data_IF_630524697099
#
_entry.id   IF_630524697099
#
_cell.length_a   1.000
_cell.length_b   1.000
_cell.length_c   1.000
_cell.angle_alpha   90.00
_cell.angle_beta   90.00
_cell.angle_gamma   90.00
#
_symmetry.space_group_name_H-M   'P 1'
#
loop_
_entity.id
_entity.type
_entity.pdbx_description
1 polymer ?
#
# COMPACT_ATOMS: atom_id res chain seq x y z
N UNK A 1 9.65 10.66 -8.87
CA UNK A 1 9.49 12.09 -9.40
C UNK A 1 10.36 12.16 -10.74
N UNK A 2 9.91 13.44 -11.55
CA UNK A 2 10.43 13.81 -12.88
C UNK A 2 11.75 13.66 -12.79
N UNK A 3 13.23 13.65 -12.02
CA UNK A 3 14.32 13.43 -11.49
C UNK A 3 14.36 12.23 -11.39
N UNK A 4 13.39 11.12 -11.12
CA UNK A 4 14.14 10.04 -11.47
C UNK A 4 13.60 9.29 -13.09
N UNK A 5 12.84 9.52 -13.71
CA UNK A 5 12.36 9.66 -15.21
C UNK A 5 13.21 9.97 -16.13
N UNK A 6 14.21 10.57 -15.92
CA UNK A 6 15.54 10.98 -16.32
C UNK A 6 16.68 10.63 -16.27
N UNK A 7 17.05 9.95 -15.26
CA UNK A 7 18.48 9.11 -14.42
C UNK A 7 17.79 7.32 -14.60
N UNK A 8 16.72 6.89 -14.79
CA UNK A 8 16.26 5.47 -14.71
C UNK A 8 16.91 4.92 -13.40
N UNK A 9 16.71 6.17 -12.30
CA UNK A 9 17.29 5.59 -10.83
C UNK A 9 16.15 5.81 -9.87
N UNK A 10 16.19 4.74 -9.05
CA UNK A 10 15.35 4.74 -7.77
C UNK A 10 16.09 5.43 -6.68
N UNK A 11 16.21 6.62 -5.93
CA UNK A 11 16.72 7.11 -4.80
C UNK A 11 17.10 6.53 -4.20
N UNK A 12 15.78 5.90 -3.34
CA UNK A 12 16.07 5.40 -1.88
C UNK A 12 16.93 4.04 -2.29
N UNK A 13 17.09 3.50 -3.54
CA UNK A 13 17.81 1.90 -3.62
C UNK A 13 19.19 2.16 -3.59
N UNK A 14 20.09 3.75 -4.19
CA UNK A 14 20.86 3.89 -4.35
C UNK A 14 21.50 4.26 -2.94
N UNK A 15 21.11 4.77 -2.41
CA UNK A 15 21.71 6.06 -1.72
C UNK A 15 20.94 5.75 0.07
N UNK A 16 20.36 5.17 0.43
CA UNK A 16 19.60 4.18 1.46
C UNK A 16 20.44 2.82 1.45
N UNK A 17 22.19 3.12 2.22
CA UNK A 17 22.81 2.17 2.16
C UNK A 17 23.22 1.70 3.97
N UNK A 18 22.63 2.05 4.66
CA UNK A 18 22.95 2.70 6.37
C UNK A 18 21.72 2.92 7.36
N UNK A 19 21.77 2.46 8.15
CA UNK A 19 20.18 3.34 8.97
C UNK A 19 19.98 4.76 8.62
N UNK A 20 19.20 5.32 8.35
CA UNK A 20 18.95 6.50 7.71
C UNK A 20 17.59 6.96 8.00
N UNK A 21 17.41 7.87 8.97
CA UNK A 21 16.46 8.81 9.84
C UNK A 21 15.46 9.19 8.51
N UNK A 22 14.38 8.41 9.25
CA UNK A 22 12.83 8.86 8.51
C UNK A 22 11.75 8.55 9.74
N UNK A 23 10.45 9.09 9.18
CA UNK A 23 8.98 8.80 9.74
C UNK A 23 8.65 7.27 10.63
N UNK A 24 9.31 6.45 10.51
CA UNK A 24 9.28 5.38 11.12
C UNK A 24 10.37 5.32 12.22
N UNK A 25 11.17 5.87 11.83
CA UNK A 25 12.78 5.71 13.53
C UNK A 25 12.52 7.27 13.92
N UNK A 26 11.85 7.98 13.61
CA UNK A 26 11.01 9.31 14.52
C UNK A 26 10.28 8.79 15.46
N UNK A 27 9.06 8.06 14.89
CA UNK A 27 7.50 7.08 15.75
C UNK A 27 8.30 5.76 16.81
N UNK A 28 9.18 5.14 16.03
CA UNK A 28 9.73 4.42 17.26
C UNK A 28 10.27 5.06 17.94
N UNK A 29 11.17 5.74 17.73
CA UNK A 29 12.20 6.84 19.15
C UNK A 29 10.95 7.17 19.95
N UNK A 30 9.83 7.46 19.80
CA UNK A 30 8.31 7.91 20.44
C UNK A 30 7.49 6.57 21.14
N UNK A 31 8.00 5.42 20.56
CA UNK A 31 7.64 4.25 21.47
C UNK A 31 6.49 3.51 20.44
N UNK A 32 6.22 4.21 19.04
CA UNK A 32 5.46 3.38 18.20
C UNK A 32 5.78 2.13 17.55
N UNK A 33 5.04 1.45 17.53
CA UNK A 33 5.60 -0.04 16.93
C UNK A 33 5.58 0.19 15.53
N UNK A 34 6.10 0.44 14.65
CA UNK A 34 6.08 0.42 13.03
C UNK A 34 6.28 -0.93 11.98
N UNK A 35 5.29 -0.44 11.34
CA UNK A 35 4.75 -1.66 10.19
C UNK A 35 5.31 -0.64 8.52
N UNK A 36 5.51 -1.57 7.90
CA UNK A 36 5.46 -1.33 6.19
C UNK A 36 4.95 -2.70 5.49
N UNK A 37 4.13 -1.96 4.69
CA UNK A 37 3.49 -3.42 4.12
C UNK A 37 3.21 -2.78 2.41
N UNK A 38 3.77 -4.06 1.22
CA UNK A 38 3.67 -3.99 0.25
C UNK A 38 3.14 -5.27 -0.14
N UNK A 39 2.14 -5.89 -1.01
CA UNK A 39 1.26 -6.41 -1.63
C UNK A 39 2.18 -7.37 -2.68
N UNK A 40 3.11 -7.42 -2.95
CA UNK A 40 3.95 -7.82 -3.75
C UNK A 40 5.67 -8.64 -2.86
N UNK A 41 6.72 -8.93 -4.11
CA UNK A 41 7.81 -9.92 -3.92
C UNK A 41 8.14 -8.93 -2.89
N UNK A 42 9.16 -9.19 -1.51
CA UNK A 42 9.44 -8.81 -0.78
C UNK A 42 10.81 -7.92 -1.22
N UNK A 43 11.66 -8.72 -2.13
CA UNK A 43 12.75 -8.18 -2.62
C UNK A 43 12.36 -7.04 -4.15
N UNK A 44 10.68 -6.95 -4.40
CA UNK A 44 10.54 -5.66 -5.63
C UNK A 44 10.86 -4.41 -4.72
N UNK A 45 11.56 -3.85 -5.75
CA UNK A 45 12.38 -2.68 -5.14
C UNK A 45 13.05 -2.42 -3.81
N UNK A 46 13.60 -3.57 -3.70
CA UNK A 46 14.50 -3.33 -2.35
C UNK A 46 14.15 -3.60 -1.01
N UNK A 47 12.79 -3.61 -1.00
CA UNK A 47 12.20 -2.99 0.27
C UNK A 47 12.65 -3.73 1.22
N UNK A 48 12.67 -5.12 1.14
CA UNK A 48 13.35 -6.14 1.89
C UNK A 48 14.32 -5.63 2.92
N UNK A 49 15.63 -5.10 1.72
CA UNK A 49 16.90 -4.24 2.89
C UNK A 49 16.48 -2.98 3.28
N UNK A 50 15.80 -2.28 2.41
CA UNK A 50 15.91 -0.74 2.82
C UNK A 50 14.79 -0.18 3.78
N UNK A 51 13.80 -1.42 3.77
CA UNK A 51 12.47 -0.73 5.25
C UNK A 51 13.17 -0.91 6.08
N UNK A 52 14.16 -2.01 6.99
CA UNK A 52 14.98 -2.08 7.88
C UNK A 52 15.87 -0.79 8.08
N UNK A 53 16.67 -0.51 7.31
CA UNK A 53 17.38 0.84 7.31
C UNK A 53 16.28 1.77 7.77
N UNK A 54 15.57 1.87 7.25
CA UNK A 54 14.43 3.40 7.73
C UNK A 54 13.90 2.87 9.36
N UNK A 55 13.77 1.71 10.02
CA UNK A 55 13.64 1.67 10.83
C UNK A 55 12.20 1.47 11.34
N UNK A 56 11.74 0.84 10.60
CA UNK A 56 10.38 -0.16 10.70
C UNK A 56 10.82 -1.38 11.15
N UNK A 57 10.11 -2.09 12.32
CA UNK A 57 10.01 -2.96 13.12
C UNK A 57 9.97 -4.64 12.33
N UNK A 58 8.97 -4.39 11.69
CA UNK A 58 8.27 -5.29 10.65
C UNK A 58 7.87 -4.91 9.38
N UNK A 59 7.77 -5.87 8.41
CA UNK A 59 7.79 -5.74 6.66
C UNK A 59 6.95 -6.86 5.90
N UNK A 60 5.40 -6.45 5.85
CA UNK A 60 4.92 -7.53 5.29
C UNK A 60 4.53 -7.23 3.94
N UNK A 61 5.06 -8.82 3.26
CA UNK A 61 5.01 -8.54 2.14
C UNK A 61 4.05 -9.44 1.26
N UNK A 62 4.16 -9.81 0.03
CA UNK A 62 2.57 -10.74 -0.46
C UNK A 62 2.38 -12.02 0.07
N UNK A 63 3.56 -12.78 0.75
CA UNK A 63 3.45 -14.25 1.49
C UNK A 63 2.96 -13.80 2.88
N UNK A 64 2.72 -12.40 3.11
CA UNK A 64 2.07 -12.25 4.50
C UNK A 64 0.79 -12.04 4.60
N UNK A 65 0.03 -11.57 3.41
CA UNK A 65 -1.71 -11.87 2.84
C UNK A 65 -2.21 -12.95 2.88
N UNK A 66 -2.50 -13.43 3.68
CA UNK A 66 -3.01 -15.09 3.70
C UNK A 66 -4.83 -14.40 3.55
N UNK A 67 -4.85 -15.31 2.71
CA UNK A 67 -6.82 -15.43 2.47
C UNK A 67 -6.88 -14.11 1.22
N UNK A 68 -6.30 -13.39 0.82
CA UNK A 68 -6.59 -12.52 0.03
C UNK A 68 -6.97 -12.60 -1.33
N UNK A 69 -7.93 -11.65 -1.68
CA UNK A 69 -8.53 -11.52 -3.19
C UNK A 69 -7.49 -10.65 -4.28
N UNK A 70 -7.72 -11.30 -5.11
CA UNK A 70 -6.87 -10.24 -6.68
C UNK A 70 -7.99 -9.87 -7.56
N UNK A 71 -7.53 -8.74 -7.65
CA UNK A 71 -7.67 -7.86 -9.34
C UNK A 71 -6.86 -7.82 -10.31
N UNK A 72 -7.04 -8.53 -11.36
CA UNK A 72 -6.03 -8.91 -12.45
C UNK A 72 -5.12 -9.66 -11.59
N UNK A 73 -3.66 -9.72 -11.42
CA UNK A 73 -2.88 -10.32 -10.99
C UNK A 73 -1.98 -10.02 -9.84
N UNK A 74 -2.87 -8.47 -9.17
CA UNK A 74 -2.72 -8.23 -7.81
C UNK A 74 -3.49 -8.24 -6.87
N UNK A 75 -2.79 -8.52 -5.15
CA UNK A 75 -3.87 -8.67 -4.50
C UNK A 75 -4.01 -7.44 -4.30
N UNK A 76 -5.56 -7.26 -3.85
CA UNK A 76 -6.20 -5.77 -3.84
C UNK A 76 -6.03 -4.94 -2.80
N UNK A 77 -6.76 -4.00 -2.76
CA UNK A 77 -6.54 -3.04 -1.64
C UNK A 77 -7.39 -3.76 -0.87
N UNK A 78 -8.84 -3.76 -0.62
CA UNK A 78 -9.32 -4.20 0.14
C UNK A 78 -8.56 -5.28 1.17
N UNK A 79 -7.92 -6.17 0.40
CA UNK A 79 -6.86 -7.41 1.46
C UNK A 79 -6.19 -5.96 1.85
N UNK A 80 -5.64 -5.26 1.35
CA UNK A 80 -4.37 -4.44 1.88
C UNK A 80 -5.11 -4.19 3.34
N UNK A 81 -6.41 -3.21 3.23
CA UNK A 81 -7.06 -2.85 4.67
C UNK A 81 -7.39 -3.86 5.65
N UNK A 82 -7.65 -4.99 4.76
CA UNK A 82 -7.92 -6.11 5.63
C UNK A 82 -6.63 -6.17 6.75
N UNK A 83 -5.60 -5.97 5.83
CA UNK A 83 -3.90 -6.71 6.33
C UNK A 83 -3.85 -5.54 8.13
N UNK A 84 -4.21 -4.35 7.22
CA UNK A 84 -3.87 -3.31 8.45
C UNK A 84 -4.65 -3.41 9.90
N UNK A 85 -6.17 -3.53 9.03
CA UNK A 85 -6.93 -3.82 10.30
C UNK A 85 -6.00 -4.98 10.99
N UNK A 86 -6.14 -5.61 10.85
CA UNK A 86 -5.78 -6.80 11.60
C UNK A 86 -4.48 -6.46 12.05
N UNK A 87 -3.06 -6.02 11.92
CA UNK A 87 -2.21 -5.36 12.06
C UNK A 87 -2.63 -4.41 13.13
N UNK A 88 -3.47 -3.81 13.02
CA UNK A 88 -3.93 -3.19 14.45
C UNK A 88 -4.26 -3.13 15.39
N UNK A 89 -5.72 -4.52 14.84
CA UNK A 89 -5.78 -5.25 16.33
C UNK A 89 -5.35 -5.78 16.99
N UNK A 90 -3.81 -6.61 16.36
CA UNK A 90 -2.59 -7.57 17.36
C UNK A 90 -1.57 -6.67 17.64
N UNK A 91 -1.18 -4.96 17.51
CA UNK A 91 -0.62 -4.71 18.34
C UNK A 91 -0.41 -4.71 19.64
N UNK A 92 0.37 -4.15 20.34
CA UNK A 92 0.38 -4.47 22.02
C UNK A 92 -0.60 -3.37 22.66
N UNK A 93 -1.17 -3.82 23.57
CA UNK A 93 -2.28 -2.79 23.84
C UNK A 93 -1.86 -1.35 24.61
N UNK A 94 -2.29 -0.52 24.07
CA UNK A 94 -1.95 0.84 24.07
C UNK A 94 -0.53 1.19 23.93
N UNK A 95 0.19 0.56 22.70
CA UNK A 95 0.86 0.97 22.39
C UNK A 95 0.49 1.88 20.77
N UNK A 96 1.13 2.40 20.60
CA UNK A 96 0.83 3.45 19.29
C UNK A 96 1.36 2.72 18.20
N UNK A 97 0.48 2.88 16.71
CA UNK A 97 1.04 2.09 15.39
C UNK A 97 1.54 3.04 14.76
N UNK A 98 2.71 3.01 13.86
CA UNK A 98 2.97 3.56 12.55
C UNK A 98 2.81 2.28 11.60
N UNK A 99 2.18 2.59 10.52
CA UNK A 99 1.31 1.51 9.52
C UNK A 99 2.14 2.36 7.89
N UNK A 100 2.85 2.16 7.25
CA UNK A 100 3.08 2.38 5.86
C UNK A 100 2.65 1.62 5.42
N UNK A 101 1.62 1.69 3.90
CA UNK A 101 1.01 0.67 3.19
C UNK A 101 1.14 0.97 1.84
N UNK A 102 1.70 0.76 1.01
CA UNK A 102 1.69 0.88 -0.72
C UNK A 102 1.19 -0.45 -1.00
N UNK A 103 0.14 0.08 -1.40
CA UNK A 103 -0.74 -1.07 -2.44
C UNK A 103 0.11 -1.53 -3.88
N UNK A 104 -0.68 -2.25 -4.53
CA UNK A 104 -0.11 -2.73 -5.82
C UNK A 104 -1.65 -2.79 -6.84
N UNK A 105 -2.45 -2.83 -6.57
CA UNK A 105 -3.79 -2.96 -6.98
C UNK A 105 -3.38 -2.24 -8.49
N UNK A 106 -3.36 -1.05 -8.44
CA UNK A 106 -3.56 -0.10 -9.90
C UNK A 106 -1.70 0.22 -10.55
N UNK A 107 -1.02 -0.67 -10.09
CA UNK A 107 -0.02 -0.76 -11.30
C UNK A 107 -0.19 -1.35 -12.51
N UNK A 108 0.28 -1.06 -13.32
CA UNK A 108 0.31 -0.58 -14.99
C UNK A 108 0.57 -2.18 -15.12
N UNK A 109 0.57 -2.47 -16.44
CA UNK A 109 0.14 -2.35 -17.18
C UNK A 109 -2.02 -2.35 -17.20
N UNK A 110 -2.65 -1.79 -17.57
CA UNK A 110 -3.74 -1.86 -18.04
C UNK A 110 -4.43 -2.37 -19.38
N UNK A 111 -4.58 -3.78 -19.33
CA UNK A 111 -4.13 -4.38 -20.61
C UNK A 111 -6.41 -5.28 -20.71
N UNK A 112 -6.78 -5.10 -21.65
CA UNK A 112 -7.76 -6.13 -21.89
C UNK A 112 -7.85 -7.50 -21.41
N UNK A 113 -8.81 -7.70 -20.84
CA UNK A 113 -9.26 -9.41 -21.13
C UNK A 113 -8.66 -10.21 -19.50
N UNK A 114 -8.79 -9.42 -18.96
CA UNK A 114 -8.91 -9.54 -17.35
C UNK A 114 -10.29 -10.18 -16.73
N UNK A 115 -10.50 -11.81 -16.77
CA UNK A 115 -11.61 -12.53 -16.13
C UNK A 115 -12.30 -11.71 -14.78
N UNK A 116 -10.96 -11.49 -13.49
CA UNK A 116 -11.57 -11.63 -12.65
C UNK A 116 -11.50 -9.66 -12.08
N UNK A 117 -11.18 -8.90 -13.13
CA UNK A 117 -12.08 -7.57 -12.82
C UNK A 117 -13.17 -7.18 -13.07
N UNK A 118 -13.90 -7.34 -11.95
CA UNK A 118 -15.21 -7.00 -11.47
C UNK A 118 -15.67 -5.68 -11.26
N UNK A 119 -16.34 -5.05 -12.38
CA UNK A 119 -16.96 -4.00 -12.25
C UNK A 119 -16.74 -2.93 -13.63
N UNK A 120 -17.37 -2.13 -13.93
CA UNK A 120 -17.15 -1.69 -15.39
C UNK A 120 -17.69 -0.21 -15.13
N UNK A 121 -16.44 0.75 -14.80
CA UNK A 121 -17.14 2.13 -15.15
C UNK A 121 -17.09 2.66 -16.66
N UNK A 122 -18.21 2.90 -16.88
CA UNK A 122 -18.50 3.29 -18.30
C UNK A 122 -18.08 5.04 -18.32
N UNK A 123 -17.98 5.67 -19.33
CA UNK A 123 -17.39 7.15 -19.76
C UNK A 123 -18.23 7.29 -20.74
N UNK A 124 -19.06 8.38 -20.88
CA UNK A 124 -19.58 8.72 -21.56
C UNK A 124 -19.07 9.39 -23.14
N UNK A 125 -19.14 9.06 -24.27
CA UNK A 125 -18.16 9.14 -25.46
C UNK A 125 -17.54 7.45 -25.50
N UNK A 126 -16.51 7.62 -26.68
CA UNK A 126 -15.15 6.84 -26.66
C UNK A 126 -14.39 7.08 -26.40
N UNK A 127 -14.23 5.45 -25.34
CA UNK A 127 -13.19 5.10 -24.54
C UNK A 127 -12.67 3.85 -24.57
N UNK A 128 -11.61 4.22 -24.19
CA UNK A 128 -10.63 2.97 -24.53
C UNK A 128 -11.10 2.05 -23.25
N UNK A 129 -10.55 0.58 -23.80
CA UNK A 129 -10.38 -0.15 -22.85
C UNK A 129 -9.65 -0.32 -21.54
N UNK A 130 -8.49 0.06 -21.44
CA UNK A 130 -7.40 0.44 -20.97
C UNK A 130 -8.12 1.81 -20.06
N UNK A 131 -8.72 2.76 -20.36
CA UNK A 131 -9.43 4.17 -19.57
C UNK A 131 -10.13 3.05 -18.80
N UNK A 132 -10.81 2.28 -19.25
CA UNK A 132 -12.59 2.04 -18.53
C UNK A 132 -11.53 0.88 -17.16
N UNK A 133 -11.10 0.44 -17.83
CA UNK A 133 -9.91 -0.75 -16.77
C UNK A 133 -9.41 0.41 -15.47
N UNK A 134 -9.05 1.01 -16.04
CA UNK A 134 -8.29 2.44 -14.53
C UNK A 134 -8.96 2.93 -14.28
N UNK A 135 -9.84 3.49 -14.29
CA UNK A 135 -10.99 4.01 -13.83
C UNK A 135 -11.79 2.91 -13.25
N UNK A 136 -12.20 1.77 -12.77
CA UNK A 136 -12.48 0.59 -12.37
C UNK A 136 -11.69 0.28 -11.80
N UNK A 137 -10.38 0.12 -11.15
CA UNK A 137 -9.49 0.26 -10.35
C UNK A 137 -9.63 1.46 -9.21
N UNK A 138 -9.60 2.53 -9.86
CA UNK A 138 -9.69 3.64 -9.14
C UNK A 138 -10.89 3.79 -8.34
N UNK A 139 -12.53 3.18 -8.52
CA UNK A 139 -13.14 3.15 -8.20
C UNK A 139 -13.39 1.64 -6.71
N UNK A 140 -12.28 0.83 -7.12
CA UNK A 140 -12.20 -0.03 -6.52
C UNK A 140 -11.05 0.63 -5.01
N UNK A 141 -9.99 0.97 -5.66
CA UNK A 141 -9.53 2.19 -4.61
C UNK A 141 -10.28 2.82 -3.90
N UNK A 142 -11.26 3.53 -4.16
CA UNK A 142 -11.87 4.19 -3.37
C UNK A 142 -13.19 3.22 -2.24
N UNK A 143 -13.78 2.61 -2.55
CA UNK A 143 -14.40 1.70 -1.81
C UNK A 143 -13.01 0.85 -0.84
N UNK A 144 -11.95 0.79 -0.75
CA UNK A 144 -10.95 0.25 0.04
C UNK A 144 -10.69 1.43 1.03
N UNK A 145 -10.60 2.58 0.47
CA UNK A 145 -10.57 3.70 1.43
C UNK A 145 -11.87 3.90 2.42
N UNK A 146 -13.06 3.67 1.74
CA UNK A 146 -14.13 3.76 2.30
C UNK A 146 -13.83 2.96 3.66
N UNK A 147 -13.36 1.77 3.64
CA UNK A 147 -13.52 0.55 4.26
C UNK A 147 -12.78 0.70 5.22
N UNK A 148 -11.57 1.57 5.46
CA UNK A 148 -10.64 1.89 6.01
C UNK A 148 -10.92 2.87 7.19
N UNK A 149 -11.75 4.17 6.70
CA UNK A 149 -12.12 4.93 7.36
C UNK A 149 -13.35 4.63 8.64
N UNK A 150 -14.48 3.82 7.91
CA UNK A 150 -15.60 3.09 8.36
C UNK A 150 -14.83 2.27 9.85
N UNK A 151 -13.79 1.72 9.04
CA UNK A 151 -12.91 0.89 10.24
C UNK A 151 -12.70 1.94 11.26
N UNK A 152 -12.22 2.78 11.05
CA UNK A 152 -11.21 3.46 12.57
C UNK A 152 -12.42 4.76 12.83
N UNK A 153 -13.25 4.91 12.47
CA UNK A 153 -14.01 5.89 12.92
C UNK A 153 -15.00 5.24 14.08
N UNK A 154 -14.90 3.80 14.04
CA UNK A 154 -15.12 2.98 15.14
C UNK A 154 -14.69 2.84 16.41
N UNK A 155 -13.43 3.28 16.36
CA UNK A 155 -11.71 2.90 17.06
C UNK A 155 -11.96 4.22 18.14
N UNK A 156 -11.84 4.14 19.73
CA UNK A 156 -11.68 4.94 20.46
C UNK A 156 -10.04 5.70 20.41
N UNK A 157 -9.50 5.25 19.97
CA UNK A 157 -8.15 5.26 19.70
C UNK A 157 -7.82 6.27 18.99
N UNK A 158 -7.52 7.99 19.20
CA UNK A 158 -6.63 8.94 17.75
C UNK A 158 -6.36 8.07 16.97
N UNK A 159 -6.92 8.21 15.91
CA UNK A 159 -6.41 7.78 14.27
C UNK A 159 -6.23 8.86 13.20
N UNK A 160 -4.80 8.92 12.54
CA UNK A 160 -4.76 10.11 11.33
C UNK A 160 -4.34 9.17 10.15
N UNK A 161 -4.96 9.52 9.22
CA UNK A 161 -4.97 8.80 8.18
C UNK A 161 -4.16 9.32 7.08
N UNK A 162 -3.10 9.38 6.36
CA UNK A 162 -2.90 9.90 5.46
C UNK A 162 -2.60 9.15 4.00
N UNK A 163 -3.40 9.79 2.90
CA UNK A 163 -3.93 9.23 1.30
C UNK A 163 -3.19 10.46 0.25
N UNK A 164 -2.27 9.33 -0.38
CA UNK A 164 -1.27 10.39 -1.05
C UNK A 164 -1.22 8.72 -2.48
N UNK A 165 -1.09 9.21 -3.76
CA UNK A 165 -0.72 9.06 -4.54
C UNK A 165 0.73 8.93 -5.19
N UNK A 166 1.90 8.00 -5.72
CA UNK A 166 2.71 8.08 -6.03
C UNK A 166 3.40 8.17 -7.91
#
# INVERSE_FOLDING_TARGET
GLGDVYKRQIPYQQYITKDTPSMASYLKSLGYETYAMHPYYASGWNRDKIYPLLGFDSFYSSTDFYGSTYERGYIDDSSCVDKIIETYEKKDAGTPAFIFNVTMQNHSPYTDGYQNLQGNVTVDGTVSAQLSEYLTLVKLSDAALEKLIDYFETQDEPTVIVFFGD
#
